data_IF_230872778871
#
_entry.id   IF_230872778871
#
_cell.length_a   1.000
_cell.length_b   1.000
_cell.length_c   1.000
_cell.angle_alpha   90.00
_cell.angle_beta   90.00
_cell.angle_gamma   90.00
#
_symmetry.space_group_name_H-M   'P 1'
#
loop_
_entity.id
_entity.type
_entity.pdbx_description
1 polymer ?
#
# COMPACT_ATOMS: atom_id res chain seq x y z
N UNK A 1 -7.52 -2.76 0.45
CA UNK A 1 -7.86 -3.95 -0.52
C UNK A 1 -7.65 -4.87 -0.13
N UNK A 2 -8.55 -6.52 0.21
CA UNK A 2 -8.34 -7.29 0.31
C UNK A 2 -7.04 -8.09 0.08
N UNK A 3 -6.75 -8.34 1.43
CA UNK A 3 -5.11 -9.24 1.12
C UNK A 3 -5.61 -10.69 0.03
N UNK A 4 -6.48 -11.41 0.45
CA UNK A 4 -6.63 -12.56 -0.39
C UNK A 4 -6.78 -12.08 -2.02
N UNK A 5 -7.12 -11.35 -2.47
CA UNK A 5 -6.86 -10.48 -3.86
C UNK A 5 -5.18 -10.72 -3.99
N UNK A 6 -4.58 -10.12 -3.27
CA UNK A 6 -3.60 -9.61 -3.52
C UNK A 6 -2.52 -11.50 -3.56
N UNK A 7 -2.96 -12.50 -2.91
CA UNK A 7 -2.18 -13.53 -2.53
C UNK A 7 -2.56 -13.95 -3.65
N UNK A 8 -4.04 -14.24 -4.59
CA UNK A 8 -4.41 -14.76 -5.48
C UNK A 8 -3.36 -14.34 -6.96
N UNK A 9 -3.33 -12.96 -6.88
CA UNK A 9 -2.67 -12.28 -8.42
C UNK A 9 -1.19 -12.22 -8.43
N UNK A 10 -0.74 -13.08 -7.15
CA UNK A 10 0.79 -13.26 -7.00
C UNK A 10 1.83 -12.55 -7.53
N UNK A 11 1.56 -11.08 -7.75
CA UNK A 11 2.55 -10.13 -8.05
C UNK A 11 3.98 -10.20 -7.14
N UNK A 12 4.83 -9.80 -7.93
CA UNK A 12 6.61 -9.77 -7.52
C UNK A 12 6.46 -9.42 -6.40
N UNK A 13 5.92 -8.33 -5.73
CA UNK A 13 5.36 -7.42 -4.63
C UNK A 13 4.35 -6.97 -4.46
N UNK A 14 3.66 -6.40 -3.38
CA UNK A 14 2.84 -5.63 -3.03
C UNK A 14 2.45 -5.71 -1.51
N UNK A 15 2.25 -3.70 -1.93
CA UNK A 15 2.07 -3.00 -0.41
C UNK A 15 0.71 -3.28 -0.39
N UNK A 16 -0.07 -3.45 0.79
CA UNK A 16 -1.44 -2.94 0.56
C UNK A 16 -1.97 -2.04 1.72
N UNK A 17 -2.67 -1.32 1.19
CA UNK A 17 -3.43 -0.46 1.89
C UNK A 17 -4.94 -0.88 2.51
N UNK A 18 -5.47 -0.54 3.23
CA UNK A 18 -7.07 -0.53 4.16
C UNK A 18 -8.15 0.68 3.82
N UNK A 19 -6.97 1.27 2.95
CA UNK A 19 -8.35 2.48 2.42
C UNK A 19 -9.70 1.70 1.79
N UNK A 20 -11.14 2.75 1.96
CA UNK A 20 -11.66 1.80 1.09
C UNK A 20 -12.03 2.82 -0.45
N UNK A 21 -13.03 1.91 -0.79
CA UNK A 21 -13.11 2.88 -2.11
C UNK A 21 -12.14 2.07 -3.09
N UNK A 22 -11.45 1.21 -3.23
CA UNK A 22 -10.71 1.08 -3.82
C UNK A 22 -8.65 2.11 -3.82
N UNK A 23 -9.33 3.03 -2.93
CA UNK A 23 -8.54 4.28 -2.89
C UNK A 23 -7.38 3.88 -2.50
N UNK A 24 -5.72 3.62 -4.03
CA UNK A 24 -4.56 2.95 -2.80
C UNK A 24 -4.12 3.53 -2.20
N UNK A 25 -3.59 5.10 -2.77
CA UNK A 25 -2.76 6.31 -1.34
C UNK A 25 -3.90 7.11 -0.79
N UNK A 26 -4.93 6.69 -0.37
CA UNK A 26 -5.46 7.31 0.67
C UNK A 26 -6.72 8.63 0.03
N UNK A 27 -7.07 9.04 1.12
CA UNK A 27 -8.39 10.24 0.45
C UNK A 27 -8.00 11.07 -0.65
N UNK A 28 -8.96 12.09 -1.70
CA UNK A 28 -8.90 12.97 -2.38
C UNK A 28 -7.83 14.07 -1.47
N UNK A 29 -7.22 15.19 -1.56
CA UNK A 29 -6.56 16.16 -1.31
C UNK A 29 -5.62 16.19 -0.01
N UNK A 30 -5.36 14.34 0.57
CA UNK A 30 -4.71 14.81 1.62
C UNK A 30 -3.13 14.02 1.29
N UNK A 31 -2.78 14.73 0.57
CA UNK A 31 -0.72 14.90 -0.39
C UNK A 31 -0.05 14.77 0.34
N UNK A 32 -0.42 14.24 1.74
CA UNK A 32 1.07 14.23 2.87
C UNK A 32 0.50 12.72 3.11
N UNK A 33 -0.52 11.89 2.93
CA UNK A 33 -0.59 11.14 3.28
C UNK A 33 -0.26 9.98 1.59
N UNK A 34 -1.13 10.33 1.04
CA UNK A 34 -0.45 10.22 -0.32
C UNK A 34 1.13 9.43 -1.02
N UNK A 35 1.83 10.83 -0.59
CA UNK A 35 3.22 10.48 -0.68
C UNK A 35 3.94 9.49 0.76
N UNK A 36 3.07 9.88 1.49
CA UNK A 36 3.83 8.61 2.73
C UNK A 36 3.79 6.80 1.90
N UNK A 37 2.50 7.10 1.45
CA UNK A 37 2.29 5.65 0.56
C UNK A 37 3.00 5.13 -0.31
N UNK A 38 2.83 6.69 -1.81
CA UNK A 38 4.21 6.35 -2.18
C UNK A 38 5.38 5.94 -2.23
N UNK A 39 6.20 6.58 -1.23
CA UNK A 39 7.45 6.40 -0.26
C UNK A 39 7.70 4.99 -0.01
N UNK A 40 6.44 4.60 0.89
CA UNK A 40 6.36 3.09 0.96
C UNK A 40 6.50 1.99 0.30
N UNK A 41 6.33 2.49 -1.23
CA UNK A 41 5.97 1.67 -2.54
C UNK A 41 7.37 1.55 -2.97
N UNK A 42 8.03 2.76 -2.90
CA UNK A 42 9.81 2.84 -3.53
C UNK A 42 10.28 1.79 -2.56
N UNK A 43 10.36 2.08 -1.00
CA UNK A 43 11.02 1.54 -0.13
C UNK A 43 10.75 0.00 -0.55
N UNK A 44 9.70 -0.59 -0.88
CA UNK A 44 9.50 -1.98 -0.92
C UNK A 44 10.28 -2.27 -2.08
N UNK A 45 10.33 -1.29 -3.34
CA UNK A 45 11.16 -2.01 -4.45
C UNK A 45 12.70 -2.21 -3.76
N UNK A 46 13.20 -1.33 -2.62
CA UNK A 46 14.64 -1.35 -2.64
C UNK A 46 14.63 -2.81 -1.79
N UNK A 47 14.30 -2.45 -0.61
CA UNK A 47 14.27 -3.60 0.45
C UNK A 47 13.63 -5.17 0.14
N UNK A 48 12.54 -5.11 -0.45
CA UNK A 48 11.36 -6.52 -0.45
C UNK A 48 12.73 -7.19 -1.56
N UNK A 49 13.14 -8.30 -0.98
CA UNK A 49 13.67 -9.27 -2.01
C UNK A 49 13.33 -10.36 -2.54
N UNK A 50 12.24 -11.12 -1.31
CA UNK A 50 11.36 -12.22 -1.60
C UNK A 50 10.48 -12.08 -2.71
N UNK A 51 10.05 -12.94 -3.73
CA UNK A 51 9.46 -12.76 -4.81
C UNK A 51 7.78 -13.33 -3.51
N UNK A 52 6.70 -12.37 -4.33
CA UNK A 52 5.29 -12.80 -3.64
C UNK A 52 5.50 -12.19 -2.05
N UNK A 53 5.91 -11.08 -1.73
CA UNK A 53 6.07 -10.50 0.02
C UNK A 53 4.77 -9.50 -0.06
N UNK A 54 4.18 -9.32 0.32
CA UNK A 54 3.30 -8.67 0.94
C UNK A 54 2.87 -7.94 2.22
N UNK A 55 3.36 -6.79 2.07
CA UNK A 55 3.40 -5.52 2.89
C UNK A 55 1.89 -4.77 3.40
N UNK A 56 1.49 -4.99 4.48
CA UNK A 56 0.39 -4.71 4.87
C UNK A 56 0.78 -3.30 5.61
N UNK A 57 0.41 -1.75 5.05
CA UNK A 57 -0.12 -0.44 5.21
C UNK A 57 -0.44 -0.53 7.08
N UNK A 58 -0.32 0.09 7.91
CA UNK A 58 -1.08 0.45 8.88
C UNK A 58 -1.52 1.77 8.61
N UNK A 59 -1.54 2.52 7.73
CA UNK A 59 -2.22 3.95 7.40
C UNK A 59 -3.53 3.77 7.87
N UNK A 60 -4.16 4.77 8.46
CA UNK A 60 -5.74 4.84 8.21
C UNK A 60 -6.58 5.81 7.27
N UNK A 61 -7.60 5.41 6.77
CA UNK A 61 -8.35 6.59 5.89
C UNK A 61 -8.46 8.14 6.29
N UNK A 62 -8.08 9.20 5.86
CA UNK A 62 -8.20 10.77 6.34
C UNK A 62 -7.25 10.55 7.77
N UNK A 63 -5.71 9.85 7.19
CA UNK A 63 -4.83 10.10 8.39
C UNK A 63 -4.18 11.21 8.26
N UNK A 64 -4.01 12.12 9.21
CA UNK A 64 -3.33 13.05 9.11
C UNK A 64 -1.74 13.21 9.63
N UNK A 65 -0.53 12.54 8.64
CA UNK A 65 0.84 12.82 8.83
C UNK A 65 1.37 14.20 9.36
#
# INVERSE_FOLDING_TARGET
MFKEVAEYVRAPRTILTKFPFGAPFGNPDNKALQMAVLKECLTSLENEHKPGEIRILEYKWREKL
#
